data_IF_977368880905
#
_entry.id   IF_977368880905
#
_cell.length_a   1.000
_cell.length_b   1.000
_cell.length_c   1.000
_cell.angle_alpha   90.00
_cell.angle_beta   90.00
_cell.angle_gamma   90.00
#
_symmetry.space_group_name_H-M   'P 1'
#
loop_
_entity.id
_entity.type
_entity.pdbx_description
1 polymer ?
#
# COMPACT_ATOMS: atom_id res chain seq x y z
N UNK A 1 63.03 17.79 -3.67
CA UNK A 1 62.66 16.68 -3.52
C UNK A 1 61.54 15.72 -2.85
N UNK A 2 60.68 15.70 -3.70
CA UNK A 2 58.73 15.50 -3.22
C UNK A 2 58.74 13.75 -2.23
N UNK A 3 58.32 14.34 -1.31
CA UNK A 3 57.89 13.22 -0.23
C UNK A 3 57.08 12.57 -0.68
N UNK A 4 57.70 10.93 -1.49
CA UNK A 4 56.63 10.11 -2.12
C UNK A 4 55.89 9.59 -0.87
N UNK A 5 54.33 9.35 -0.61
CA UNK A 5 54.15 8.83 0.40
C UNK A 5 54.47 7.39 0.43
N UNK A 6 54.48 6.44 2.15
CA UNK A 6 54.84 5.07 1.95
C UNK A 6 53.44 4.18 0.84
N UNK A 7 54.21 3.49 0.39
CA UNK A 7 53.03 2.94 -0.52
C UNK A 7 52.01 1.73 0.34
N UNK A 8 52.53 1.15 1.58
CA UNK A 8 51.98 0.85 3.19
C UNK A 8 50.72 1.94 3.61
N UNK A 9 51.09 3.31 3.36
CA UNK A 9 50.08 4.48 3.77
C UNK A 9 49.20 4.70 3.00
N UNK A 10 49.36 4.55 1.35
CA UNK A 10 48.35 4.51 0.66
C UNK A 10 46.95 3.28 0.67
N UNK A 11 47.62 2.20 0.49
CA UNK A 11 46.50 1.59 1.07
C UNK A 11 46.07 1.40 2.49
N UNK A 12 46.54 1.75 3.41
CA UNK A 12 45.73 1.77 4.52
C UNK A 12 44.27 3.14 3.75
N UNK A 13 44.57 4.09 3.64
CA UNK A 13 43.92 5.23 3.09
C UNK A 13 42.55 4.71 2.01
N UNK A 14 43.21 4.09 0.98
CA UNK A 14 42.49 3.40 0.12
C UNK A 14 41.48 2.75 0.67
N UNK A 15 41.62 1.61 1.79
CA UNK A 15 40.82 1.15 2.31
C UNK A 15 39.87 1.89 3.73
N UNK A 16 40.41 2.84 4.33
CA UNK A 16 39.84 3.51 4.86
C UNK A 16 38.45 4.32 4.29
N UNK A 17 38.76 4.46 2.85
CA UNK A 17 38.00 5.06 1.60
C UNK A 17 37.11 4.46 1.66
N UNK A 18 37.16 3.17 1.37
CA UNK A 18 36.12 1.99 0.60
C UNK A 18 35.45 1.69 1.77
N UNK A 19 35.49 1.11 3.23
CA UNK A 19 35.04 1.23 4.52
C UNK A 19 34.45 2.66 4.56
N UNK A 20 34.62 3.51 4.28
CA UNK A 20 33.09 5.26 4.73
C UNK A 20 32.88 4.97 3.27
N UNK A 21 32.79 4.59 2.09
CA UNK A 21 32.21 4.66 1.78
C UNK A 21 30.48 3.66 1.61
N UNK A 22 31.25 2.24 1.76
CA UNK A 22 30.71 1.33 2.04
C UNK A 22 29.54 1.57 3.45
N UNK A 23 30.18 2.21 4.49
CA UNK A 23 29.39 2.67 5.81
C UNK A 23 27.92 3.65 5.35
N UNK A 24 28.63 4.25 4.61
CA UNK A 24 27.53 5.69 4.03
C UNK A 24 26.77 5.06 3.34
N UNK A 25 27.11 4.19 2.24
CA UNK A 25 26.21 3.46 1.37
C UNK A 25 25.11 2.18 2.28
N UNK A 26 25.92 1.58 3.01
CA UNK A 26 25.01 1.20 4.15
C UNK A 26 23.90 1.19 5.06
N UNK A 27 24.45 3.34 5.34
CA UNK A 27 23.39 4.03 6.14
C UNK A 27 22.57 4.09 4.84
N UNK A 28 22.34 4.87 4.04
CA UNK A 28 21.79 5.13 2.87
C UNK A 28 20.76 4.13 2.71
N UNK A 29 21.39 2.99 2.58
CA UNK A 29 20.53 1.55 2.49
C UNK A 29 19.49 1.03 3.48
N UNK A 30 19.95 1.53 4.85
CA UNK A 30 18.90 1.34 5.68
C UNK A 30 17.55 2.36 5.81
N UNK A 31 17.49 2.84 5.16
CA UNK A 31 16.30 3.84 5.26
C UNK A 31 15.11 3.57 4.00
N UNK A 32 15.45 2.77 3.40
CA UNK A 32 14.02 2.40 2.11
C UNK A 32 13.93 1.10 2.31
N UNK A 33 12.07 0.96 2.32
CA UNK A 33 11.62 -0.73 2.05
C UNK A 33 10.50 -0.44 1.73
N UNK A 34 10.75 -1.88 1.05
CA UNK A 34 9.01 -1.86 0.28
C UNK A 34 8.25 -3.32 0.46
N UNK A 35 6.66 -3.31 0.72
CA UNK A 35 5.83 -4.00 1.18
C UNK A 35 5.29 -4.55 0.30
N UNK A 36 4.78 -5.86 0.51
CA UNK A 36 3.27 -6.38 -0.71
C UNK A 36 2.26 -6.97 0.58
N UNK A 37 1.24 -5.94 -0.06
CA UNK A 37 -0.30 -6.44 0.98
C UNK A 37 -0.94 -7.10 -0.13
N UNK A 38 -1.23 -8.22 -0.07
CA UNK A 38 -2.43 -8.96 -0.54
C UNK A 38 -3.66 -9.17 -0.11
N UNK A 39 -4.77 -8.67 -0.98
CA UNK A 39 -5.98 -9.41 -0.40
C UNK A 39 -6.37 -10.41 -1.21
N UNK A 40 -6.60 -11.45 -0.22
CA UNK A 40 -7.30 -12.95 -0.08
C UNK A 40 -8.61 -12.99 -0.79
N UNK A 41 -9.34 -14.22 -1.35
CA UNK A 41 -10.60 -14.78 -1.06
C UNK A 41 -10.67 -15.28 -0.06
N UNK A 42 -12.28 -15.24 0.61
CA UNK A 42 -12.24 -15.78 1.62
C UNK A 42 -12.88 -17.24 1.13
N UNK A 43 -12.45 -17.74 2.36
CA UNK A 43 -13.05 -19.48 2.43
C UNK A 43 -14.70 -19.53 2.47
N UNK A 44 -15.36 -18.67 3.05
CA UNK A 44 -16.63 -18.66 2.78
C UNK A 44 -17.25 -17.68 1.76
N UNK A 45 -18.00 -18.46 1.20
CA UNK A 45 -18.62 -17.37 -0.27
C UNK A 45 -19.68 -16.85 0.68
N UNK A 46 -20.02 -16.16 1.95
CA UNK A 46 -20.76 -15.51 1.98
C UNK A 46 -20.46 -14.12 2.80
N UNK A 47 -20.27 -12.76 1.98
CA UNK A 47 -19.62 -11.63 2.40
C UNK A 47 -20.31 -11.67 3.77
N UNK A 48 -19.93 -10.95 4.78
CA UNK A 48 -20.50 -10.34 6.19
C UNK A 48 -20.85 -9.18 5.43
N UNK A 49 -22.38 -8.49 5.68
CA UNK A 49 -22.55 -7.34 5.51
C UNK A 49 -22.40 -6.36 6.83
N UNK A 50 -22.37 -7.01 7.91
CA UNK A 50 -22.47 -6.30 8.96
C UNK A 50 -21.03 -5.62 9.16
N UNK A 51 -21.68 -4.07 9.57
CA UNK A 51 -20.39 -3.47 10.02
C UNK A 51 -20.21 -3.49 11.25
N UNK A 52 -19.04 -3.12 11.68
CA UNK A 52 -17.96 -3.22 12.95
C UNK A 52 -18.99 -1.84 13.47
N UNK A 53 -19.22 -2.70 15.14
CA UNK A 53 -19.86 -1.30 15.75
C UNK A 53 -18.75 -1.42 17.42
N UNK A 54 -17.89 -2.61 17.32
CA UNK A 54 -16.49 -2.98 18.27
C UNK A 54 -15.90 -1.54 18.76
N UNK A 55 -15.79 -0.91 20.31
CA UNK A 55 -15.21 0.20 20.88
C UNK A 55 -13.57 -0.04 20.75
N UNK A 56 -13.19 -1.32 20.40
CA UNK A 56 -11.63 -1.63 20.62
C UNK A 56 -11.67 -1.83 18.65
N UNK A 57 -10.60 -0.85 18.24
CA UNK A 57 -9.47 -1.17 16.79
C UNK A 57 -9.31 -2.79 16.82
N UNK A 58 -9.69 -3.42 15.99
CA UNK A 58 -9.07 -4.66 15.99
C UNK A 58 -7.74 -4.76 14.97
N UNK A 59 -7.23 -3.74 15.01
CA UNK A 59 -5.92 -3.08 14.34
C UNK A 59 -4.47 -3.30 15.83
N UNK A 60 -3.24 -4.67 15.52
CA UNK A 60 -2.58 -4.92 15.85
C UNK A 60 -1.52 -3.77 15.74
N UNK A 61 -1.33 -2.75 16.62
CA UNK A 61 -0.19 -1.73 15.55
C UNK A 61 1.30 -2.30 15.24
N UNK A 62 1.32 -2.13 14.30
CA UNK A 62 2.17 -2.11 13.69
C UNK A 62 3.03 -0.41 13.45
N UNK A 63 3.55 -0.10 12.59
CA UNK A 63 4.40 0.96 12.55
C UNK A 63 3.50 1.39 11.26
N UNK A 64 2.65 2.36 10.92
CA UNK A 64 1.46 2.70 10.08
C UNK A 64 2.29 4.04 9.14
N UNK A 65 2.55 3.49 8.07
CA UNK A 65 3.59 4.77 7.23
C UNK A 65 2.08 5.71 6.66
N UNK A 66 2.72 6.88 6.23
CA UNK A 66 1.29 7.31 6.00
C UNK A 66 2.02 8.65 5.01
N UNK A 67 1.19 9.39 4.48
CA UNK A 67 2.03 10.32 3.49
C UNK A 67 2.07 11.48 4.38
N UNK A 68 3.11 12.64 3.86
CA UNK A 68 2.94 13.67 4.78
C UNK A 68 2.10 15.00 5.25
N UNK A 69 0.86 14.47 3.72
CA UNK A 69 -0.12 15.77 3.62
C UNK A 69 -1.10 14.78 3.54
N UNK A 70 -2.32 15.22 4.36
CA UNK A 70 -3.51 14.75 3.67
C UNK A 70 -4.17 14.95 2.15
N UNK A 71 -3.55 16.05 1.21
CA UNK A 71 -3.88 15.93 -0.13
C UNK A 71 -3.03 14.80 -0.93
N UNK A 72 -3.60 14.23 -1.30
CA UNK A 72 -2.67 12.81 -1.66
C UNK A 72 -3.00 12.43 -2.96
N UNK A 73 -2.55 12.39 -4.04
CA UNK A 73 -2.44 12.43 -5.46
C UNK A 73 -3.03 11.01 -6.33
N UNK A 74 -3.34 10.84 -6.73
CA UNK A 74 -3.90 9.07 -7.35
C UNK A 74 -3.99 9.25 -8.75
N UNK A 75 -3.71 8.18 -10.16
CA UNK A 75 -3.81 8.30 -11.13
C UNK A 75 -3.78 6.51 -11.40
N UNK A 76 -5.03 6.73 -11.94
CA UNK A 76 -6.23 5.45 -12.77
C UNK A 76 -4.96 5.14 -13.80
N UNK A 77 -4.39 3.87 -14.45
CA UNK A 77 -3.71 3.88 -15.69
C UNK A 77 -4.48 3.46 -16.59
N UNK A 78 -4.29 4.23 -17.83
CA UNK A 78 -5.08 3.96 -19.11
C UNK A 78 -5.18 2.76 -19.39
N UNK A 79 -4.47 1.65 -19.27
CA UNK A 79 -4.72 0.53 -19.87
C UNK A 79 -5.56 -0.07 -18.70
N UNK A 80 -6.13 0.38 -17.61
CA UNK A 80 -7.51 -0.29 -16.84
C UNK A 80 -8.77 -0.17 -17.37
N UNK A 81 -9.44 -1.09 -17.38
CA UNK A 81 -11.02 -1.20 -18.25
C UNK A 81 -11.90 -0.34 -17.48
N UNK A 82 -12.96 -0.19 -18.02
CA UNK A 82 -14.07 0.59 -17.90
C UNK A 82 -14.80 0.08 -16.23
N UNK A 83 -14.78 -0.89 -16.31
CA UNK A 83 -15.56 -1.30 -15.38
C UNK A 83 -14.67 -1.54 -13.89
N UNK A 84 -13.42 -1.63 -14.24
CA UNK A 84 -12.33 -1.53 -12.85
C UNK A 84 -12.39 0.03 -12.46
N UNK A 85 -12.23 1.10 -13.64
CA UNK A 85 -12.16 2.55 -13.54
C UNK A 85 -13.20 3.11 -12.32
N UNK A 86 -14.51 2.39 -12.91
CA UNK A 86 -15.57 2.90 -12.01
C UNK A 86 -15.40 2.34 -10.34
N UNK A 87 -14.92 0.88 -10.24
CA UNK A 87 -14.61 0.36 -8.77
C UNK A 87 -13.48 0.96 -8.40
N UNK A 88 -12.60 1.70 -8.82
CA UNK A 88 -11.02 2.41 -8.31
C UNK A 88 -11.59 3.92 -7.84
N UNK A 89 -13.05 4.62 -8.84
CA UNK A 89 -13.38 5.81 -8.43
C UNK A 89 -14.63 5.57 -7.22
N UNK A 90 -15.39 4.60 -7.19
CA UNK A 90 -15.90 4.38 -5.84
C UNK A 90 -14.86 3.56 -4.95
N UNK A 91 -14.19 3.41 -4.85
CA UNK A 91 -13.41 3.21 -3.50
C UNK A 91 -12.53 4.51 -3.31
N UNK A 92 -12.14 5.41 -4.17
CA UNK A 92 -11.86 7.01 -3.96
C UNK A 92 -12.88 7.96 -3.32
N UNK A 93 -14.26 7.28 -3.69
CA UNK A 93 -15.32 8.63 -3.38
C UNK A 93 -15.46 7.64 -2.22
N UNK A 94 -15.47 6.71 -1.61
CA UNK A 94 -16.06 6.21 0.12
C UNK A 94 -14.91 6.36 0.71
N UNK A 95 -13.30 6.77 0.40
CA UNK A 95 -12.37 7.60 1.67
C UNK A 95 -12.56 8.89 1.39
N UNK A 96 -12.91 9.31 0.32
CA UNK A 96 -12.61 11.19 0.43
C UNK A 96 -14.04 11.31 1.54
N UNK A 97 -15.42 10.11 1.37
CA UNK A 97 -16.52 10.53 1.92
C UNK A 97 -15.89 10.47 4.09
N UNK A 98 -15.02 9.72 4.39
CA UNK A 98 -14.60 10.11 5.75
C UNK A 98 -14.00 11.40 5.87
N UNK A 99 -13.43 12.07 5.00
CA UNK A 99 -13.08 13.34 5.53
C UNK A 99 -11.91 13.43 6.47
N UNK A 100 -10.80 12.56 5.92
CA UNK A 100 -9.40 12.41 6.67
C UNK A 100 -8.47 12.92 5.93
N UNK A 101 -9.03 12.32 4.72
CA UNK A 101 -7.67 12.50 3.35
C UNK A 101 -8.75 13.41 2.32
N UNK A 102 -7.87 13.65 1.21
CA UNK A 102 -8.62 14.40 -0.45
C UNK A 102 -7.96 14.03 -1.28
N UNK A 103 -8.05 12.60 -1.91
CA UNK A 103 -7.60 12.12 -2.90
C UNK A 103 -7.93 12.87 -4.59
N UNK A 104 -7.29 13.15 -5.07
CA UNK A 104 -7.31 13.96 -6.03
C UNK A 104 -7.02 13.27 -7.33
N UNK A 105 -7.37 13.47 -8.65
CA UNK A 105 -7.15 12.12 -9.65
C UNK A 105 -6.00 13.46 -10.33
N UNK A 106 -4.77 13.01 -10.90
CA UNK A 106 -4.08 13.43 -12.18
C UNK A 106 -3.77 12.49 -13.04
N UNK A 107 -3.72 13.19 -14.22
CA UNK A 107 -3.42 12.32 -15.33
C UNK A 107 -1.59 12.17 -15.44
N UNK A 108 -0.50 12.58 -14.69
CA UNK A 108 0.60 12.52 -14.82
C UNK A 108 0.73 11.52 -13.96
N UNK A 109 1.15 10.28 -14.16
CA UNK A 109 1.76 8.89 -13.97
C UNK A 109 2.95 8.76 -13.31
N UNK A 110 3.41 10.05 -13.42
CA UNK A 110 5.18 9.65 -12.61
C UNK A 110 5.12 11.05 -11.22
N UNK A 111 3.97 12.00 -11.34
CA UNK A 111 3.49 12.46 -10.15
C UNK A 111 2.48 12.43 -9.23
N UNK A 112 1.96 11.07 -9.25
CA UNK A 112 0.75 10.49 -8.67
C UNK A 112 1.37 9.92 -7.68
N UNK A 113 0.76 9.85 -6.05
CA UNK A 113 1.77 9.41 -4.81
C UNK A 113 0.90 7.78 -4.94
N UNK A 114 -0.53 8.10 -5.87
CA UNK A 114 -0.82 7.03 -5.85
C UNK A 114 -0.79 6.03 -7.49
N UNK A 115 -0.60 5.09 -7.75
CA UNK A 115 -0.90 4.53 -8.99
C UNK A 115 -1.92 3.10 -8.69
N UNK A 116 -3.18 3.44 -9.47
CA UNK A 116 -4.68 2.55 -9.67
C UNK A 116 -4.48 1.96 -10.49
N UNK A 117 -4.44 0.34 -10.70
CA UNK A 117 -4.75 -0.54 -11.71
C UNK A 117 -5.41 -1.59 -11.43
N UNK A 118 -5.23 -2.67 -12.79
CA UNK A 118 -5.13 -3.77 -12.77
C UNK A 118 -4.03 -4.47 -13.31
N UNK A 119 -3.80 -6.02 -12.96
CA UNK A 119 -3.34 -6.82 -13.54
C UNK A 119 -4.31 -8.56 -13.90
N UNK A 120 -3.87 -8.49 -15.39
CA UNK A 120 -4.41 -10.01 -15.86
C UNK A 120 -4.65 -11.16 -15.14
N UNK A 121 -3.20 -11.46 -13.79
CA UNK A 121 -2.94 -12.48 -13.00
C UNK A 121 -2.02 -11.86 -12.30
N UNK A 122 -2.24 -12.57 -10.98
CA UNK A 122 -0.88 -12.22 -10.13
C UNK A 122 0.24 -13.18 -10.40
N UNK A 123 1.27 -12.92 -10.74
CA UNK A 123 2.58 -13.74 -10.90
C UNK A 123 3.74 -12.57 -9.93
N UNK A 124 4.49 -13.34 -9.02
CA UNK A 124 5.50 -12.53 -8.10
C UNK A 124 6.85 -12.00 -8.87
N UNK A 125 7.21 -11.28 -8.92
CA UNK A 125 8.11 -10.75 -9.77
C UNK A 125 9.44 -10.54 -8.30
N UNK A 126 9.79 -11.59 -7.98
CA UNK A 126 11.04 -11.52 -7.16
C UNK A 126 11.04 -11.12 -5.61
N UNK A 127 10.18 -11.20 -4.92
CA UNK A 127 9.72 -11.26 -3.36
C UNK A 127 9.37 -12.66 -3.24
N UNK A 128 9.19 -13.36 -2.02
CA UNK A 128 9.09 -14.52 -1.62
C UNK A 128 7.95 -14.27 -0.99
N UNK A 129 6.73 -14.53 -1.91
CA UNK A 129 5.40 -15.17 -1.52
C UNK A 129 5.16 -16.17 -2.39
N UNK A 130 5.79 -17.97 -2.01
CA UNK A 130 5.67 -18.88 -2.81
C UNK A 130 4.25 -18.99 -1.93
N UNK A 131 3.53 -19.75 -2.64
CA UNK A 131 2.32 -20.62 -2.66
C UNK A 131 1.09 -19.85 -2.13
N UNK A 132 0.53 -19.39 -3.07
CA UNK A 132 -1.05 -18.70 -2.66
C UNK A 132 -1.72 -19.09 -3.91
N UNK A 133 -1.85 -20.32 -4.26
CA UNK A 133 -2.43 -20.98 -5.57
C UNK A 133 -3.89 -20.14 -5.32
N UNK A 134 -4.67 -19.44 -6.52
CA UNK A 134 -5.94 -19.12 -7.00
C UNK A 134 -6.35 -18.26 -6.35
N UNK A 135 -5.74 -17.11 -5.17
CA UNK A 135 -6.32 -16.73 -4.72
C UNK A 135 -6.24 -15.25 -3.90
N UNK A 136 -5.59 -14.30 -4.62
CA UNK A 136 -5.66 -13.04 -4.71
C UNK A 136 -5.90 -12.21 -5.45
N UNK A 137 -7.15 -11.40 -4.74
CA UNK A 137 -7.91 -10.56 -5.86
C UNK A 137 -7.89 -9.12 -6.02
N UNK A 138 -6.47 -8.33 -4.84
CA UNK A 138 -5.80 -7.69 -4.93
C UNK A 138 -4.42 -7.49 -4.41
N UNK A 139 -3.67 -6.83 -4.20
CA UNK A 139 -2.58 -6.25 -4.15
C UNK A 139 -1.81 -5.13 -4.29
N UNK A 140 -1.51 -4.53 -2.82
CA UNK A 140 -0.54 -3.17 -2.92
C UNK A 140 0.59 -3.28 -2.51
N UNK A 141 1.46 -2.57 -3.79
CA UNK A 141 2.87 -2.25 -3.27
C UNK A 141 3.18 -0.98 -2.83
N UNK A 142 4.39 -0.99 -1.53
CA UNK A 142 3.97 0.42 -0.88
C UNK A 142 6.00 0.49 -0.83
N UNK A 143 6.52 1.88 -0.95
CA UNK A 143 7.34 2.42 -0.97
C UNK A 143 7.43 3.33 0.50
N UNK A 144 8.48 2.95 1.59
CA UNK A 144 8.44 3.50 2.82
C UNK A 144 9.47 4.11 3.39
N UNK A 145 9.98 4.30 4.35
CA UNK A 145 11.29 5.25 4.88
C UNK A 145 10.62 5.75 6.31
N UNK A 146 11.93 6.00 7.07
CA UNK A 146 12.11 6.64 8.14
C UNK A 146 12.33 8.44 8.00
N UNK A 147 11.63 9.69 7.88
CA UNK A 147 12.38 10.69 7.30
C UNK A 147 11.96 11.07 8.73
N UNK A 148 13.53 11.52 9.32
CA UNK A 148 13.89 12.15 10.35
C UNK A 148 12.87 11.76 11.50
N UNK A 149 12.68 10.18 11.84
CA UNK A 149 12.32 9.65 12.95
C UNK A 149 11.08 9.25 12.17
N UNK A 150 10.30 9.74 11.18
CA UNK A 150 8.58 10.14 10.93
C UNK A 150 8.54 8.72 10.31
N UNK A 151 7.86 7.99 10.33
CA UNK A 151 7.40 7.06 9.13
C UNK A 151 6.77 7.23 8.22
N UNK A 152 6.92 7.38 7.08
CA UNK A 152 6.81 7.82 5.48
C UNK A 152 6.24 6.99 4.86
N UNK A 153 5.53 7.19 4.13
CA UNK A 153 5.61 6.47 2.74
C UNK A 153 6.25 7.84 1.77
N UNK A 154 7.68 7.22 1.00
CA UNK A 154 8.55 8.27 0.21
C UNK A 154 8.73 7.94 -1.44
N UNK A 155 7.95 7.14 -1.85
CA UNK A 155 7.75 6.80 -3.55
C UNK A 155 6.01 6.58 -3.55
N UNK A 156 6.07 6.22 -4.72
CA UNK A 156 4.65 5.94 -5.10
C UNK A 156 4.10 4.38 -4.94
N UNK A 157 3.13 4.44 -3.98
CA UNK A 157 2.48 3.26 -3.71
C UNK A 157 1.59 2.88 -5.08
N UNK A 158 1.54 1.36 -5.17
CA UNK A 158 0.87 0.85 -6.21
C UNK A 158 -0.13 -0.02 -6.15
N UNK A 159 -1.26 -0.01 -6.13
CA UNK A 159 -2.13 -0.70 -6.05
C UNK A 159 -3.22 -1.41 -7.34
N UNK A 160 -3.00 -3.14 -7.40
CA UNK A 160 -3.88 -3.40 -8.68
C UNK A 160 -4.81 -4.56 -7.96
N UNK A 161 -6.02 -4.62 -8.87
CA UNK A 161 -6.86 -5.82 -9.10
C UNK A 161 -6.87 -6.57 -10.13
N UNK A 162 -6.87 -8.16 -9.43
CA UNK A 162 -6.46 -8.88 -10.17
C UNK A 162 -7.34 -9.42 -11.30
N UNK A 163 -7.88 -9.22 -12.01
CA UNK A 163 -8.55 -9.38 -13.08
C UNK A 163 -8.85 -11.29 -12.73
N UNK A 164 -7.72 -12.31 -13.15
CA UNK A 164 -8.25 -13.72 -13.69
C UNK A 164 -9.02 -14.50 -11.96
N UNK A 165 -8.66 -13.89 -10.65
CA UNK A 165 -8.90 -13.87 -9.59
C UNK A 165 -10.11 -13.50 -9.21
N UNK A 166 -10.43 -12.42 -9.35
CA UNK A 166 -12.19 -11.63 -9.35
C UNK A 166 -12.94 -12.55 -9.95
N UNK A 167 -12.69 -12.77 -11.07
CA UNK A 167 -13.46 -13.78 -12.20
C UNK A 167 -14.00 -15.08 -11.84
N UNK A 168 -12.56 -15.57 -10.92
CA UNK A 168 -12.63 -17.18 -10.35
C UNK A 168 -13.67 -17.16 -9.21
N UNK A 169 -13.69 -15.77 -8.42
CA UNK A 169 -14.15 -15.62 -6.91
C UNK A 169 -15.71 -15.10 -7.90
N UNK A 170 -16.35 -14.84 -9.26
CA UNK A 170 -17.50 -14.43 -9.36
C UNK A 170 -17.57 -13.17 -9.12
N UNK A 171 -16.40 -12.33 -9.16
CA UNK A 171 -17.18 -10.55 -8.79
C UNK A 171 -17.18 -9.89 -9.57
N UNK A 172 -18.29 -10.13 -10.36
CA UNK A 172 -18.44 -9.82 -11.42
C UNK A 172 -19.53 -8.36 -11.21
N UNK A 173 -19.85 -7.79 -10.49
CA UNK A 173 -20.22 -6.81 -10.42
C UNK A 173 -19.52 -5.36 -9.90
N UNK A 174 -19.28 -3.98 -9.95
CA UNK A 174 -18.55 -3.48 -9.85
C UNK A 174 -18.42 -2.85 -8.22
N UNK A 175 -19.65 -3.39 -7.57
CA UNK A 175 -19.40 -3.14 -6.03
C UNK A 175 -18.81 -3.80 -5.26
N UNK A 176 -18.71 -4.85 -5.99
CA UNK A 176 -17.94 -6.36 -5.40
C UNK A 176 -16.45 -6.32 -5.42
N UNK A 177 -16.18 -5.25 -6.44
CA UNK A 177 -14.97 -5.54 -7.16
C UNK A 177 -14.30 -4.08 -6.51
N UNK A 178 -15.33 -2.90 -6.27
CA UNK A 178 -15.18 -1.60 -5.42
C UNK A 178 -14.55 -1.92 -4.09
N UNK A 179 -15.33 -2.92 -3.35
CA UNK A 179 -14.98 -3.83 -2.38
C UNK A 179 -13.22 -3.92 -2.10
N UNK A 180 -13.11 -4.56 -2.95
CA UNK A 180 -11.66 -5.01 -3.02
C UNK A 180 -10.77 -3.63 -3.13
N UNK A 181 -10.93 -2.67 -4.43
CA UNK A 181 -10.45 -1.41 -4.41
C UNK A 181 -10.78 -0.71 -3.13
N UNK A 182 -11.67 -0.56 -2.75
CA UNK A 182 -11.25 -0.31 -1.01
C UNK A 182 -10.60 -0.38 0.22
N UNK A 183 -10.13 -1.85 0.36
CA UNK A 183 -9.62 -2.52 0.82
C UNK A 183 -7.62 -2.03 0.61
N UNK A 184 -7.01 -2.14 -0.62
CA UNK A 184 -6.20 -2.06 -1.72
C UNK A 184 -5.77 -0.38 -1.09
N UNK A 185 -7.10 0.66 -1.44
CA UNK A 185 -6.71 1.65 -1.59
C UNK A 185 -6.45 2.06 0.16
N UNK A 186 -7.23 1.59 1.11
CA UNK A 186 -6.75 1.45 2.76
C UNK A 186 -5.24 1.19 2.72
N UNK A 187 -4.47 0.23 1.93
CA UNK A 187 -2.90 -0.02 2.00
C UNK A 187 -2.19 1.28 1.66
N UNK A 188 -2.72 1.82 0.43
CA UNK A 188 -2.54 3.03 -0.04
C UNK A 188 -2.14 4.27 1.04
N UNK A 189 -3.28 4.43 1.79
CA UNK A 189 -3.60 5.63 3.13
C UNK A 189 -2.72 5.06 3.69
N UNK A 190 -2.16 3.76 4.28
CA UNK A 190 -1.31 3.24 5.87
C UNK A 190 -2.06 2.55 6.14
N UNK A 191 -3.40 1.86 6.15
CA UNK A 191 -4.15 1.15 7.45
C UNK A 191 -3.15 -0.28 6.67
N UNK A 192 -3.00 -1.09 7.64
CA UNK A 192 -2.70 -2.65 7.78
C UNK A 192 -3.92 -3.38 7.77
N UNK A 193 -3.93 -5.07 7.48
CA UNK A 193 -4.49 -5.98 7.65
C UNK A 193 -5.39 -5.62 9.23
N UNK A 194 -7.01 -5.57 9.01
CA UNK A 194 -7.15 -5.93 10.41
C UNK A 194 -8.24 -7.06 11.02
N UNK A 195 -7.62 -7.39 12.45
CA UNK A 195 -8.31 -9.45 12.58
C UNK A 195 -10.05 -8.86 12.78
N UNK A 196 -10.97 -7.57 12.33
CA UNK A 196 -12.18 -7.61 12.53
C UNK A 196 -12.72 -7.94 11.37
N UNK A 197 -13.34 -8.71 11.18
CA UNK A 197 -14.50 -9.75 10.18
C UNK A 197 -15.60 -8.30 9.65
N UNK A 198 -15.46 -7.68 10.09
CA UNK A 198 -16.60 -6.16 9.27
C UNK A 198 -15.50 -4.91 9.46
N UNK A 199 -14.22 -5.33 9.04
CA UNK A 199 -13.25 -3.84 8.80
C UNK A 199 -13.30 -4.62 6.80
N UNK A 200 -12.80 -2.74 6.32
CA UNK A 200 -12.81 -2.80 5.27
C UNK A 200 -11.22 -3.78 4.78
N UNK A 201 -10.33 -3.77 6.00
CA UNK A 201 -9.46 -4.47 5.17
C UNK A 201 -8.78 -5.42 6.56
N UNK A 202 -10.01 -6.31 6.33
CA UNK A 202 -9.84 -7.79 6.81
C UNK A 202 -8.93 -8.14 5.14
N UNK A 203 -8.49 -9.18 5.78
CA UNK A 203 -7.27 -9.66 4.67
C UNK A 203 -8.04 -10.82 3.92
N UNK A 204 -8.82 -11.75 4.17
CA UNK A 204 -9.81 -12.71 3.69
C UNK A 204 -11.11 -12.50 3.23
N UNK A 205 -11.15 -11.73 1.89
CA UNK A 205 -12.50 -11.15 1.34
C UNK A 205 -12.65 -9.69 2.36
N UNK A 206 -12.69 -8.75 1.50
CA UNK A 206 -13.39 -7.49 2.09
C UNK A 206 -15.07 -7.98 2.01
N UNK A 207 -15.66 -7.39 3.06
CA UNK A 207 -17.15 -7.42 2.90
C UNK A 207 -17.68 -6.82 2.22
N UNK A 208 -18.81 -7.15 1.09
CA UNK A 208 -18.98 -6.39 0.16
C UNK A 208 -19.85 -5.17 0.74
N UNK A 209 -19.22 -4.06 1.11
CA UNK A 209 -19.42 -2.86 1.61
C UNK A 209 -19.08 -1.70 0.86
N UNK A 210 -20.13 -0.82 0.86
CA UNK A 210 -20.62 0.34 -0.11
C UNK A 210 -19.70 1.47 0.35
N UNK A 211 -19.29 1.57 1.71
CA UNK A 211 -18.59 2.82 2.52
C UNK A 211 -17.36 1.99 3.36
N UNK A 212 -16.88 2.79 3.87
CA UNK A 212 -15.62 2.85 4.43
C UNK A 212 -16.43 2.14 6.44
N UNK A 213 -16.22 1.56 6.84
CA UNK A 213 -16.90 1.30 8.00
C UNK A 213 -15.88 1.94 8.95
N UNK A 214 -16.74 2.47 10.37
CA UNK A 214 -16.44 3.59 11.19
C UNK A 214 -14.82 3.36 11.42
N UNK A 215 -14.98 1.50 12.13
CA UNK A 215 -14.25 1.10 12.65
C UNK A 215 -12.39 1.69 11.81
N UNK A 216 -12.40 1.61 10.40
CA UNK A 216 -11.45 1.53 9.79
C UNK A 216 -11.54 3.23 9.41
N UNK A 217 -12.61 4.46 9.34
CA UNK A 217 -12.61 5.34 9.27
C UNK A 217 -11.75 6.43 10.11
N UNK A 218 -11.73 5.49 12.08
CA UNK A 218 -11.48 5.71 13.16
C UNK A 218 -9.91 5.55 13.19
N UNK A 219 -9.48 4.37 12.56
CA UNK A 219 -7.91 4.20 12.69
C UNK A 219 -7.43 5.27 11.55
N UNK A 220 -7.64 5.67 10.08
CA UNK A 220 -7.27 6.66 9.56
C UNK A 220 -7.04 7.91 10.17
N UNK A 221 -8.25 8.41 11.06
CA UNK A 221 -8.17 9.43 11.49
C UNK A 221 -7.12 9.70 12.57
N UNK A 222 -6.66 8.49 13.62
CA UNK A 222 -5.46 8.76 14.11
C UNK A 222 -3.93 8.66 13.81
N UNK A 223 -4.41 7.88 12.50
CA UNK A 223 -3.12 7.56 11.64
C UNK A 223 -2.50 9.61 11.21
N UNK A 224 -3.71 10.37 10.33
CA UNK A 224 -3.64 11.47 10.25
C UNK A 224 -3.66 12.43 10.84
N UNK A 225 -3.38 12.20 12.44
CA UNK A 225 -4.19 13.14 13.39
C UNK A 225 -2.44 14.20 13.31
N UNK A 226 -3.11 15.62 13.26
CA UNK A 226 -1.89 16.62 13.64
C UNK A 226 -1.36 16.54 11.66
N UNK A 227 -1.77 16.09 10.78
CA UNK A 227 -1.35 16.37 9.45
C UNK A 227 -1.78 16.78 8.83
N UNK A 228 -1.54 18.11 8.08
CA UNK A 228 -2.27 19.27 7.07
C UNK A 228 -1.97 18.67 5.63
#
# INVERSE_FOLDING_TARGET
MERLIPQKQIWKMILILIVTMMLTLMLFLTEFSARLSPALLSQNNQPTQQVDASPTPAYNPKINFHWPSRTISYHITHNTPAHFRRAWRRAVKAWNAVNVVDLISTNHYQKADIILGVKNSYHSGGGTVENISGGVVGYTSEEFGHVNGVPLFVHQNKSYLVISSMKQAHYDAVNEQASVAMHELGHDLGLEHSDSPHSIMQQAAPTYLYSIPEVDAKHLQQLYKGIS
#
